data_IF_885101495899
#
_entry.id   IF_885101495899
#
_cell.length_a   1.000
_cell.length_b   1.000
_cell.length_c   1.000
_cell.angle_alpha   90.00
_cell.angle_beta   90.00
_cell.angle_gamma   90.00
#
_symmetry.space_group_name_H-M   'P 1'
#
loop_
_entity.id
_entity.type
_entity.pdbx_description
1 polymer ?
#
# COMPACT_ATOMS: atom_id res chain seq x y z
N UNK A 1 7.42 20.72 -7.82
CA UNK A 1 6.99 20.32 -8.48
C UNK A 1 7.58 19.29 -9.48
N UNK A 2 7.39 17.66 -8.46
CA UNK A 2 7.42 17.09 -9.46
C UNK A 2 6.28 15.91 -10.20
N UNK A 3 6.28 15.34 -11.28
CA UNK A 3 5.51 14.88 -12.01
C UNK A 3 5.61 13.27 -11.94
N UNK A 4 4.04 12.92 -11.94
CA UNK A 4 3.14 11.38 -11.19
C UNK A 4 4.45 10.80 -13.31
N UNK A 5 4.99 9.48 -12.77
CA UNK A 5 6.03 8.80 -13.58
C UNK A 5 4.59 7.69 -14.05
N UNK A 6 4.58 7.81 -15.26
CA UNK A 6 3.51 6.87 -15.95
C UNK A 6 4.90 5.97 -16.86
N UNK A 7 5.07 4.77 -16.51
CA UNK A 7 5.97 4.21 -17.45
C UNK A 7 4.71 3.20 -18.13
N UNK A 8 5.03 3.70 -19.20
CA UNK A 8 4.29 3.07 -20.65
C UNK A 8 5.17 1.86 -20.99
N UNK A 9 4.95 0.26 -20.62
CA UNK A 9 5.38 -0.65 -21.13
C UNK A 9 4.58 -0.71 -22.45
N UNK A 10 5.54 -0.85 -23.78
CA UNK A 10 4.74 -1.39 -25.05
C UNK A 10 5.24 -2.80 -25.65
N UNK A 11 4.36 -3.38 -26.00
CA UNK A 11 4.94 -4.90 -26.27
C UNK A 11 4.62 -4.60 -27.75
N UNK A 12 5.53 -5.31 -28.92
CA UNK A 12 5.99 -5.38 -29.86
C UNK A 12 4.81 -5.61 -30.82
N UNK A 13 3.77 -6.08 -30.61
CA UNK A 13 2.94 -7.04 -31.25
C UNK A 13 1.30 -5.89 -31.45
N UNK A 14 1.20 -5.34 -31.87
CA UNK A 14 -0.06 -4.89 -32.09
C UNK A 14 -0.65 -4.05 -31.10
N UNK A 15 -0.56 -2.14 -31.41
CA UNK A 15 -0.88 -1.64 -30.33
C UNK A 15 -1.98 -1.65 -29.37
N UNK A 16 -1.88 -2.47 -28.29
CA UNK A 16 -2.37 -2.47 -26.80
C UNK A 16 -1.29 -2.06 -26.25
N UNK A 17 -1.25 -0.89 -25.51
CA UNK A 17 -0.18 0.06 -24.38
C UNK A 17 -0.77 -0.61 -23.34
N UNK A 18 0.15 -1.00 -21.88
CA UNK A 18 -0.81 -1.15 -20.88
C UNK A 18 -0.27 -0.23 -20.01
N UNK A 19 -0.93 0.70 -19.43
CA UNK A 19 -0.71 1.90 -18.76
C UNK A 19 -0.41 1.38 -17.54
N UNK A 20 0.46 1.41 -16.76
CA UNK A 20 0.69 1.06 -15.36
C UNK A 20 0.85 2.07 -14.68
N UNK A 21 -0.31 2.59 -13.85
CA UNK A 21 -0.50 3.65 -12.83
C UNK A 21 0.74 3.30 -11.82
N UNK A 22 1.40 3.92 -11.65
CA UNK A 22 2.08 3.52 -9.59
C UNK A 22 1.89 4.83 -9.24
N UNK A 23 1.83 4.70 -8.02
CA UNK A 23 0.59 5.06 -7.14
C UNK A 23 1.27 6.01 -6.08
N UNK A 24 1.07 7.34 -6.48
CA UNK A 24 1.83 8.62 -5.92
C UNK A 24 2.14 8.40 -4.50
N UNK A 25 2.69 8.86 -3.58
CA UNK A 25 3.40 8.72 -2.00
C UNK A 25 3.03 9.76 -1.51
N UNK A 26 2.24 9.94 -0.55
CA UNK A 26 2.10 10.65 0.25
C UNK A 26 2.56 10.42 2.19
N UNK A 27 2.67 12.19 2.82
CA UNK A 27 3.05 11.82 3.98
C UNK A 27 1.71 11.56 4.82
N UNK A 28 1.66 11.07 5.36
CA UNK A 28 0.97 10.37 6.49
C UNK A 28 0.47 11.49 7.48
N UNK A 29 -0.67 11.48 8.14
CA UNK A 29 -0.91 12.31 9.45
C UNK A 29 -0.65 11.25 10.88
N UNK A 30 -0.34 9.97 10.56
CA UNK A 30 -0.02 8.65 11.69
C UNK A 30 1.35 8.97 12.13
N UNK A 31 1.25 8.99 13.58
CA UNK A 31 2.50 8.76 14.33
C UNK A 31 3.59 8.18 14.04
N UNK A 32 3.11 6.72 13.16
CA UNK A 32 3.66 5.66 13.50
C UNK A 32 3.56 5.16 11.69
N UNK A 33 3.20 5.86 11.07
CA UNK A 33 2.81 5.07 9.39
C UNK A 33 3.05 6.29 9.06
N UNK A 34 4.83 6.50 8.66
CA UNK A 34 5.35 8.22 8.04
C UNK A 34 4.64 7.98 6.55
N UNK A 35 4.41 7.30 5.33
CA UNK A 35 4.10 7.30 4.68
C UNK A 35 2.82 6.31 4.15
N UNK A 36 2.25 6.89 2.97
CA UNK A 36 1.15 6.27 2.40
C UNK A 36 1.09 6.14 1.15
N UNK A 37 -0.07 5.89 0.41
CA UNK A 37 -0.51 6.03 -0.86
C UNK A 37 -1.18 6.40 -1.38
N UNK A 38 -1.49 7.29 -1.91
CA UNK A 38 -2.69 7.73 -2.62
C UNK A 38 -3.54 7.10 -3.27
N UNK A 39 -5.36 7.37 -2.78
CA UNK A 39 -6.06 6.02 -3.99
C UNK A 39 -7.38 7.06 -3.21
N UNK A 40 -8.42 6.22 -4.07
CA UNK A 40 -9.86 6.63 -3.40
C UNK A 40 -9.76 6.08 -2.61
N UNK A 41 -10.89 6.60 -1.78
CA UNK A 41 -11.05 6.07 -0.16
C UNK A 41 -11.68 4.42 -0.58
N UNK A 42 -12.42 4.38 -1.16
CA UNK A 42 -13.37 3.34 -1.34
C UNK A 42 -11.98 2.37 -1.70
N UNK A 43 -10.86 2.26 -2.45
CA UNK A 43 -9.87 1.29 -2.88
C UNK A 43 -9.47 1.54 -1.72
N UNK A 44 -9.24 2.39 -0.32
CA UNK A 44 -8.50 1.94 0.15
C UNK A 44 -8.98 1.30 1.35
N UNK A 45 -9.93 1.64 1.69
CA UNK A 45 -11.00 0.64 2.67
C UNK A 45 -11.25 -0.61 1.97
N UNK A 46 -11.57 -0.83 0.48
CA UNK A 46 -11.57 -2.31 -0.15
C UNK A 46 -10.16 -3.00 0.32
N UNK A 47 -8.92 -2.53 0.36
CA UNK A 47 -7.91 -3.07 0.06
C UNK A 47 -7.45 -3.60 2.27
N UNK A 48 -8.50 -3.11 2.79
CA UNK A 48 -8.06 -3.23 4.06
C UNK A 48 -6.89 -2.15 5.32
N UNK A 49 -7.08 -1.02 4.24
CA UNK A 49 -6.25 -0.13 4.58
C UNK A 49 -6.68 1.10 5.23
N UNK A 50 -6.29 1.94 6.18
CA UNK A 50 -6.47 3.25 6.91
C UNK A 50 -6.18 4.64 6.36
N UNK A 51 -7.24 5.53 6.21
CA UNK A 51 -7.52 6.66 6.22
C UNK A 51 -6.16 7.32 7.18
N UNK A 52 -5.02 7.89 6.50
CA UNK A 52 -4.21 8.35 7.07
C UNK A 52 -3.52 9.92 6.69
N UNK A 53 -4.94 10.60 6.39
CA UNK A 53 -3.98 12.03 5.72
C UNK A 53 -4.99 11.92 4.12
N UNK A 54 -5.25 13.53 3.33
CA UNK A 54 -5.42 13.46 2.51
C UNK A 54 -4.13 13.34 1.24
N UNK A 55 -4.27 13.69 0.18
CA UNK A 55 -3.61 13.84 -1.31
C UNK A 55 -3.62 15.30 -1.83
N UNK A 56 -3.06 15.80 -2.27
CA UNK A 56 -2.56 17.07 -2.79
C UNK A 56 -3.38 17.40 -3.94
N UNK A 57 -3.90 16.39 -4.49
CA UNK A 57 -4.60 16.27 -6.17
C UNK A 57 -6.13 15.21 -6.03
N UNK A 58 -6.26 15.33 -5.09
CA UNK A 58 -7.61 14.68 -4.19
C UNK A 58 -7.61 13.29 -4.24
N UNK A 59 -8.30 12.58 -3.38
CA UNK A 59 -7.89 11.71 -2.65
C UNK A 59 -7.35 11.45 -1.02
N UNK A 60 -7.27 9.93 -0.94
CA UNK A 60 -6.92 9.64 0.59
C UNK A 60 -6.02 9.03 0.48
N UNK A 61 -4.24 9.31 1.82
CA UNK A 61 -3.24 9.16 2.13
C UNK A 61 -3.78 7.74 2.31
N UNK A 62 -3.76 6.64 1.64
CA UNK A 62 -4.01 5.11 2.32
C UNK A 62 -2.53 4.64 2.63
N UNK A 63 -2.86 3.80 3.93
CA UNK A 63 -1.63 3.07 4.49
C UNK A 63 -2.59 1.80 4.55
N UNK A 64 -2.22 0.57 4.37
CA UNK A 64 -2.36 -0.90 4.58
C UNK A 64 -1.22 -1.43 5.61
N UNK A 65 -1.61 -1.59 6.89
CA UNK A 65 -0.75 -2.15 7.95
C UNK A 65 -1.32 -4.01 7.75
N UNK A 66 -0.20 -4.58 7.31
CA UNK A 66 0.08 -5.82 7.35
C UNK A 66 0.14 -6.41 9.62
N UNK A 67 -0.50 -7.19 9.64
CA UNK A 67 -0.13 -6.91 11.20
C UNK A 67 0.62 -8.67 11.03
N UNK A 68 1.13 -8.73 11.86
CA UNK A 68 1.55 -10.36 12.03
C UNK A 68 0.87 -11.31 12.01
N UNK A 69 1.10 -11.96 11.03
CA UNK A 69 0.79 -13.47 10.94
C UNK A 69 -0.17 -13.67 9.49
N UNK A 70 -0.67 -12.27 8.84
CA UNK A 70 -1.65 -11.93 7.78
C UNK A 70 -0.69 -12.45 6.83
N UNK A 71 -1.71 -12.34 5.57
CA UNK A 71 -0.74 -12.83 4.39
C UNK A 71 -1.53 -11.08 3.48
N UNK A 72 -0.16 -10.50 2.60
CA UNK A 72 -0.62 -9.11 2.26
C UNK A 72 -0.32 -9.64 0.17
N UNK A 73 -1.21 -8.79 0.04
CA UNK A 73 -0.95 -8.92 -1.43
C UNK A 73 -0.57 -7.49 -2.29
N UNK A 74 -0.89 -6.63 -1.32
CA UNK A 74 -1.03 -5.51 -1.75
C UNK A 74 0.47 -5.11 -1.57
N UNK A 75 0.94 -3.86 -3.01
CA UNK A 75 2.12 -3.30 -2.64
C UNK A 75 2.42 -2.20 -2.00
N UNK A 76 3.65 -1.68 -1.09
CA UNK A 76 3.97 -0.25 -0.54
C UNK A 76 2.64 -0.63 0.77
N UNK A 77 3.05 -2.19 1.52
CA UNK A 77 2.37 -1.86 2.71
C UNK A 77 3.23 -2.12 4.06
N UNK A 78 2.51 -1.47 5.22
CA UNK A 78 3.16 -1.83 6.24
C UNK A 78 3.68 -2.84 6.72
N UNK A 79 4.76 -3.50 7.39
CA UNK A 79 4.77 -4.11 8.38
C UNK A 79 4.31 -3.89 10.22
N UNK A 80 3.34 -4.45 10.67
CA UNK A 80 3.63 -3.96 11.92
C UNK A 80 2.99 -5.51 13.06
N UNK A 81 3.92 -5.02 14.24
CA UNK A 81 3.25 -6.37 15.39
C UNK A 81 1.81 -6.35 15.74
N UNK A 82 1.65 -7.47 16.08
CA UNK A 82 -0.02 -7.65 16.54
C UNK A 82 -0.70 -6.89 17.26
N UNK A 83 -0.08 -6.44 18.41
CA UNK A 83 -0.82 -5.20 19.18
C UNK A 83 -0.82 -3.64 18.88
N UNK A 84 -0.42 -3.39 17.30
CA UNK A 84 -0.18 -2.10 16.78
C UNK A 84 -1.29 -1.23 16.95
N UNK A 85 -1.54 -0.46 17.27
CA UNK A 85 -0.60 0.64 17.45
C UNK A 85 -0.01 0.58 18.70
N UNK A 86 -0.17 -0.09 19.93
CA UNK A 86 0.46 -0.74 20.71
C UNK A 86 1.37 -1.23 21.29
N UNK A 87 2.59 -1.34 22.61
CA UNK A 87 3.35 -1.79 22.44
C UNK A 87 3.27 -3.36 22.65
N UNK A 88 4.24 -4.31 22.47
CA UNK A 88 4.04 -6.27 21.98
C UNK A 88 4.37 -6.27 23.99
N UNK A 89 3.49 -6.91 24.71
CA UNK A 89 3.34 -7.16 26.31
C UNK A 89 4.99 -8.59 26.18
N UNK A 90 5.86 -8.65 27.10
CA UNK A 90 6.92 -9.46 27.27
C UNK A 90 6.18 -11.11 26.99
N UNK A 91 4.85 -11.20 27.22
CA UNK A 91 4.71 -12.76 26.71
C UNK A 91 3.99 -13.07 25.34
N UNK A 92 4.73 -12.34 24.44
CA UNK A 92 4.25 -12.09 23.26
C UNK A 92 5.97 -12.28 22.10
N UNK A 93 6.44 -12.63 23.34
CA UNK A 93 7.93 -13.18 22.32
C UNK A 93 7.75 -14.64 21.10
N UNK A 94 6.86 -14.33 19.85
CA UNK A 94 6.45 -15.53 19.51
C UNK A 94 6.95 -15.18 17.99
N UNK A 95 7.88 -16.07 17.14
CA UNK A 95 7.81 -16.20 15.91
C UNK A 95 6.67 -15.59 15.13
N UNK A 96 7.19 -14.36 14.64
CA UNK A 96 6.17 -13.42 13.29
C UNK A 96 6.33 -13.66 12.06
N UNK A 97 5.87 -14.67 11.52
CA UNK A 97 5.58 -14.98 9.91
C UNK A 97 4.70 -13.76 8.70
N UNK A 98 5.38 -13.32 8.35
CA UNK A 98 4.40 -12.27 7.31
C UNK A 98 4.43 -12.93 6.06
N UNK A 99 3.71 -13.54 5.61
CA UNK A 99 3.42 -13.88 3.78
C UNK A 99 2.99 -13.19 2.82
N UNK A 100 4.21 -12.68 1.76
CA UNK A 100 3.72 -11.56 1.09
C UNK A 100 3.42 -12.42 -0.20
N UNK A 101 2.08 -12.53 -0.36
CA UNK A 101 1.57 -12.79 -2.23
C UNK A 101 1.60 -12.01 -2.80
N UNK A 102 2.82 -11.73 -3.95
CA UNK A 102 2.77 -11.05 -5.13
C UNK A 102 1.27 -10.96 -5.97
N UNK A 103 0.42 -9.69 -5.86
CA UNK A 103 -0.50 -9.58 -6.24
C UNK A 103 -0.25 -10.32 -8.36
N UNK A 104 -1.24 -10.76 -8.73
CA UNK A 104 -0.58 -11.11 -9.88
C UNK A 104 -1.20 -9.80 -10.82
N UNK A 105 -0.14 -9.48 -11.65
CA UNK A 105 -0.24 -7.99 -12.70
C UNK A 105 -1.24 -8.74 -13.43
N UNK A 106 -2.90 -8.03 -13.44
CA UNK A 106 -3.67 -8.55 -14.61
C UNK A 106 -3.06 -7.52 -15.74
N UNK A 107 -2.40 -8.19 -16.55
CA UNK A 107 -2.01 -7.38 -18.00
C UNK A 107 -3.36 -8.11 -18.75
N UNK A 108 -4.07 -6.65 -18.58
CA UNK A 108 -4.94 -6.57 -19.48
C UNK A 108 -5.09 -5.58 -20.53
#
# INVERSE_FOLDING_TARGET
MEKAGHDIVTNFLGNIGILKVIPRECSTTSTFLGKGMCSLESTCTQVGGAIAGECDRAGVCCVVPAVCGSTIGVKRSWFVNKEFPGAISESYAEDCVLRIQKSEETVI
#
